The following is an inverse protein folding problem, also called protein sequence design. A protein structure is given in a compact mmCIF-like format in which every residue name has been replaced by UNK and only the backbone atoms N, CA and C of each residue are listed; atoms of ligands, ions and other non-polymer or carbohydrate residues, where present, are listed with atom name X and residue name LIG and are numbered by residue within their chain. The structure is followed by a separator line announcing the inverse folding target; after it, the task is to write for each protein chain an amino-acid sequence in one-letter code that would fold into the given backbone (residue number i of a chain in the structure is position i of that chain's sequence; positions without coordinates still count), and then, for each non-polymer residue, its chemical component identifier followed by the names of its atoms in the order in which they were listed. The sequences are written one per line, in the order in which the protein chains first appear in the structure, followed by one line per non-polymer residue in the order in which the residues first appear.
data_IF_435804092368
#
_entry.id   IF_435804092368
#
_cell.length_a   1.000
_cell.length_b   1.000
_cell.length_c   1.000
_cell.angle_alpha   90.00
_cell.angle_beta   90.00
_cell.angle_gamma   90.00
#
_symmetry.space_group_name_H-M   'P 1'
#
loop_
_entity.id
_entity.type
_entity.pdbx_description
1 polymer ?
#
# COMPACT_ATOMS: atom_id res chain seq x y z
N UNK A 1 -28.96 7.94 -8.00
CA UNK A 1 -28.81 6.58 -7.04
C UNK A 1 -28.31 7.27 -5.73
N UNK A 2 -28.81 6.86 -4.54
CA UNK A 2 -27.97 7.13 -3.33
C UNK A 2 -27.41 6.14 -2.21
N UNK A 3 -26.62 5.94 -2.21
CA UNK A 3 -26.56 4.75 -0.95
C UNK A 3 -26.84 5.21 0.78
N UNK A 4 -27.27 4.05 0.82
CA UNK A 4 -27.79 4.53 2.64
C UNK A 4 -26.22 4.15 3.34
N UNK A 5 -25.69 4.87 4.35
CA UNK A 5 -24.94 5.50 5.37
C UNK A 5 -24.19 3.62 5.72
N UNK A 6 -25.71 2.99 6.38
CA UNK A 6 -25.23 1.64 6.35
C UNK A 6 -24.32 0.76 5.73
N UNK A 7 -25.31 0.80 4.47
CA UNK A 7 -24.34 -0.09 3.01
C UNK A 7 -23.04 0.69 2.67
N UNK A 8 -22.81 2.08 2.93
CA UNK A 8 -21.33 2.52 2.72
C UNK A 8 -20.61 2.28 3.26
N UNK A 9 -20.91 1.60 4.54
CA UNK A 9 -19.78 1.03 5.99
C UNK A 9 -19.71 -0.31 5.40
N UNK A 10 -20.52 -0.96 5.03
CA UNK A 10 -20.59 -2.57 4.81
C UNK A 10 -19.76 -2.52 3.59
N UNK A 11 -20.12 -1.61 2.62
CA UNK A 11 -18.67 -1.95 1.71
C UNK A 11 -17.60 -1.63 1.57
N UNK A 12 -17.25 -0.56 2.60
CA UNK A 12 -16.08 -0.20 2.83
C UNK A 12 -15.40 -1.24 3.99
N UNK A 13 -15.75 -1.66 4.85
CA UNK A 13 -15.33 -2.76 5.21
C UNK A 13 -15.18 -3.92 5.28
N UNK A 14 -15.81 -4.32 4.05
CA UNK A 14 -15.72 -5.59 3.05
C UNK A 14 -14.60 -5.04 2.32
N UNK A 15 -14.44 -4.10 1.85
CA UNK A 15 -13.15 -3.90 0.51
C UNK A 15 -12.03 -3.64 1.46
N UNK A 16 -12.17 -3.29 2.75
CA UNK A 16 -10.80 -3.26 4.00
C UNK A 16 -10.44 -4.74 4.89
N UNK A 17 -11.15 -5.94 4.36
CA UNK A 17 -10.83 -6.74 4.72
C UNK A 17 -10.43 -7.58 3.79
N UNK A 18 -10.78 -7.33 2.67
CA UNK A 18 -10.21 -8.26 1.22
C UNK A 18 -8.57 -7.62 0.93
N UNK A 19 -7.94 -8.23 0.18
CA UNK A 19 -6.99 -7.66 -0.09
C UNK A 19 -6.33 -8.42 -1.83
N UNK A 20 -5.14 -7.39 -2.16
CA UNK A 20 -4.88 -8.51 -3.46
C UNK A 20 -6.08 -8.06 -4.29
N UNK A 21 -5.88 -9.10 -5.23
CA UNK A 21 -7.16 -9.85 -6.33
C UNK A 21 -8.55 -9.98 -5.68
N UNK A 22 -8.73 -10.39 -4.74
CA UNK A 22 -9.78 -10.12 -4.42
C UNK A 22 -10.43 -9.28 -3.48
N UNK A 23 -9.99 -8.28 -3.30
CA UNK A 23 -10.76 -7.37 -2.89
C UNK A 23 -10.71 -6.40 -4.70
N UNK A 24 -10.11 -6.79 -5.40
CA UNK A 24 -9.94 -6.08 -6.94
C UNK A 24 -11.72 -6.82 -7.33
N UNK A 25 -11.44 -8.27 -7.39
CA UNK A 25 -12.88 -8.73 -7.75
C UNK A 25 -14.37 -7.89 -6.85
N UNK A 26 -13.87 -7.83 -5.94
CA UNK A 26 -14.77 -7.37 -4.97
C UNK A 26 -15.75 -5.71 -5.48
N UNK A 27 -14.72 -5.27 -5.59
CA UNK A 27 -15.18 -3.70 -5.79
C UNK A 27 -15.42 -4.17 -7.68
N UNK A 28 -15.42 -4.62 -8.24
CA UNK A 28 -15.39 -5.04 -9.99
C UNK A 28 -16.65 -5.03 -9.79
N UNK A 29 -17.03 -5.84 -8.98
CA UNK A 29 -18.50 -6.84 -9.07
C UNK A 29 -19.82 -5.97 -8.04
N UNK A 30 -19.32 -5.12 -7.42
CA UNK A 30 -19.97 -4.08 -7.01
C UNK A 30 -20.20 -2.76 -7.89
N UNK A 31 -19.27 -2.49 -8.20
CA UNK A 31 -19.35 -1.27 -9.23
C UNK A 31 -19.91 -1.83 -10.11
N UNK A 32 -19.95 -2.82 -11.17
CA UNK A 32 -21.20 -3.66 -12.21
C UNK A 32 -22.16 -3.28 -11.40
N UNK A 33 -22.97 -3.79 -10.33
CA UNK A 33 -24.21 -4.29 -9.60
C UNK A 33 -24.94 -2.52 -9.20
N UNK A 34 -23.94 -1.74 -9.08
CA UNK A 34 -24.37 -0.16 -9.09
C UNK A 34 -24.77 0.41 -10.49
N UNK A 35 -24.62 -0.58 -11.66
CA UNK A 35 -24.98 0.18 -12.49
C UNK A 35 -24.75 1.02 -13.71
N UNK A 36 -25.26 1.69 -13.96
CA UNK A 36 -24.68 2.70 -14.84
C UNK A 36 -24.53 4.29 -13.64
N UNK A 37 -22.92 4.94 -13.93
CA UNK A 37 -22.84 5.71 -13.33
C UNK A 37 -21.68 4.97 -11.55
N UNK A 38 -21.72 3.93 -11.78
CA UNK A 38 -21.50 3.20 -10.44
C UNK A 38 -19.85 3.46 -10.39
N UNK A 39 -19.20 4.02 -11.57
CA UNK A 39 -17.48 4.51 -11.32
C UNK A 39 -17.84 6.02 -10.80
N UNK A 40 -18.67 6.61 -10.87
CA UNK A 40 -18.61 8.01 -10.31
C UNK A 40 -18.97 8.24 -8.71
N UNK A 41 -20.40 6.88 -8.80
CA UNK A 41 -20.56 7.31 -7.45
C UNK A 41 -19.90 6.10 -6.33
N UNK A 42 -18.56 4.87 -6.57
CA UNK A 42 -18.02 4.20 -5.70
C UNK A 42 -16.72 5.16 -5.62
N UNK A 43 -16.53 6.11 -6.47
CA UNK A 43 -15.61 7.17 -6.15
C UNK A 43 -16.25 8.01 -5.07
N UNK A 44 -16.68 8.74 -5.56
CA UNK A 44 -17.66 9.70 -3.97
C UNK A 44 -18.23 9.26 -3.09
N UNK A 45 -19.08 8.00 -2.96
CA UNK A 45 -19.46 7.72 -1.58
C UNK A 45 -18.70 6.72 -0.94
N UNK A 46 -17.70 5.46 -1.78
CA UNK A 46 -17.01 5.00 -0.97
C UNK A 46 -15.27 4.87 -1.15
N UNK A 47 -14.96 6.31 -1.45
CA UNK A 47 -14.11 6.44 -1.51
C UNK A 47 -13.11 6.11 -2.49
N UNK A 48 -13.03 4.94 -3.43
CA UNK A 48 -12.43 3.41 -4.16
C UNK A 48 -11.76 4.73 -5.19
N UNK A 49 -10.10 4.28 -5.53
CA UNK A 49 -9.84 4.98 -6.89
C UNK A 49 -10.08 4.50 -8.19
N UNK A 50 -10.72 5.39 -8.68
CA UNK A 50 -11.14 5.21 -10.65
C UNK A 50 -10.01 4.23 -10.69
N UNK A 51 -8.39 4.58 -10.69
CA UNK A 51 -7.80 3.59 -11.20
C UNK A 51 -7.76 2.00 -11.10
N UNK A 52 -7.83 2.15 -10.24
CA UNK A 52 -8.24 0.35 -9.13
C UNK A 52 -9.53 -0.17 -9.73
N UNK A 53 -10.14 0.87 -9.80
CA UNK A 53 -11.69 0.22 -10.03
C UNK A 53 -11.64 -0.40 -11.83
N UNK A 54 -10.87 0.48 -12.33
CA UNK A 54 -11.07 0.38 -14.04
C UNK A 54 -10.16 -0.80 -14.17
N UNK A 55 -8.83 -1.26 -13.82
CA UNK A 55 -8.40 -1.96 -13.25
C UNK A 55 -9.12 -3.57 -13.34
N UNK A 56 -9.98 -3.29 -11.93
CA UNK A 56 -10.81 -4.54 -11.79
C UNK A 56 -11.99 -4.91 -12.46
N UNK A 57 -12.53 -4.40 -13.02
CA UNK A 57 -13.29 -4.42 -14.32
C UNK A 57 -12.64 -4.80 -15.25
N UNK A 58 -11.60 -4.28 -15.86
CA UNK A 58 -10.95 -5.36 -16.93
C UNK A 58 -9.96 -6.65 -16.61
N UNK A 59 -10.12 -6.63 -15.30
CA UNK A 59 -9.85 -7.94 -14.72
C UNK A 59 -11.05 -8.78 -14.54
N UNK A 60 -12.55 -8.24 -14.36
CA UNK A 60 -13.78 -8.86 -14.34
C UNK A 60 -13.86 -9.12 -15.83
N UNK A 61 -13.93 -8.84 -16.59
CA UNK A 61 -14.41 -8.70 -18.27
C UNK A 61 -13.74 -10.29 -18.53
N UNK A 62 -12.37 -9.80 -18.63
CA UNK A 62 -11.14 -10.57 -18.96
C UNK A 62 -11.36 -12.26 -18.88
N UNK A 63 -12.09 -12.03 -17.32
CA UNK A 63 -11.24 -13.34 -16.27
C UNK A 63 -10.20 -13.59 -15.63
N UNK A 64 -9.45 -12.73 -16.22
CA UNK A 64 -7.62 -12.90 -15.79
C UNK A 64 -7.79 -11.74 -14.59
N UNK A 65 -6.99 -12.37 -13.73
CA UNK A 65 -5.94 -11.64 -12.63
C UNK A 65 -4.93 -11.10 -13.01
N UNK A 66 -4.97 -9.59 -12.98
CA UNK A 66 -3.39 -9.19 -13.33
C UNK A 66 -2.67 -9.19 -11.95
N UNK A 67 -0.91 -9.79 -12.50
CA UNK A 67 -0.01 -9.51 -11.26
C UNK A 67 0.45 -8.56 -11.60
N UNK A 68 0.64 -8.15 -10.32
CA UNK A 68 1.58 -7.14 -10.26
C UNK A 68 3.15 -7.34 -10.79
N UNK A 69 3.84 -6.54 -11.23
CA UNK A 69 5.45 -7.12 -11.93
C UNK A 69 6.07 -6.26 -10.77
N UNK A 70 5.93 -6.48 -9.45
CA UNK A 70 6.49 -5.33 -8.87
C UNK A 70 8.06 -5.80 -8.64
N UNK A 71 8.59 -6.78 -8.83
CA UNK A 71 10.03 -7.06 -9.16
C UNK A 71 10.69 -6.28 -10.44
N UNK A 72 9.82 -5.74 -11.25
CA UNK A 72 10.33 -5.04 -12.50
C UNK A 72 10.12 -3.89 -12.11
N UNK A 73 9.54 -3.10 -11.10
CA UNK A 73 9.83 -1.69 -10.30
C UNK A 73 11.62 -1.27 -10.48
N UNK A 74 11.90 -0.95 -11.21
CA UNK A 74 13.66 -0.60 -11.34
C UNK A 74 14.48 -0.37 -10.06
N UNK A 75 13.85 0.48 -8.85
CA UNK A 75 14.33 0.69 -7.30
C UNK A 75 14.48 -0.67 -6.80
N UNK A 76 15.83 -0.88 -7.13
CA UNK A 76 16.45 -1.74 -6.21
C UNK A 76 16.67 -1.19 -4.87
N UNK A 77 16.90 -2.18 -3.55
CA UNK A 77 17.54 -2.18 -2.19
C UNK A 77 18.84 -1.47 -2.47
N UNK A 78 19.03 -0.19 -1.56
CA UNK A 78 20.24 0.71 -1.65
C UNK A 78 21.92 -0.07 -1.15
N UNK A 79 21.28 -1.91 -0.66
CA UNK A 79 22.66 -2.52 -0.89
C UNK A 79 22.57 -3.28 -2.14
N UNK A 80 21.45 -3.37 -2.82
CA UNK A 80 21.68 -3.96 -3.92
C UNK A 80 23.13 -3.42 -4.93
N UNK A 81 23.18 -1.85 -4.48
CA UNK A 81 24.25 -0.84 -5.26
C UNK A 81 25.31 -0.38 -4.44
N UNK A 82 25.18 -0.80 -3.06
CA UNK A 82 26.47 -0.74 -1.88
C UNK A 82 26.13 -1.61 -0.87
N UNK A 83 26.52 -3.04 -1.79
CA UNK A 83 26.74 -4.22 -1.12
C UNK A 83 27.41 -4.11 0.45
N UNK A 84 28.23 -3.10 0.78
CA UNK A 84 28.91 -3.15 2.02
C UNK A 84 28.16 -1.65 2.90
N UNK A 85 27.04 -1.34 2.30
CA UNK A 85 26.46 -0.55 3.28
C UNK A 85 26.43 -0.80 4.75
N UNK A 86 25.91 -1.49 5.26
CA UNK A 86 25.91 -1.42 6.57
C UNK A 86 27.17 -1.07 6.87
N UNK A 87 28.08 -1.79 6.81
CA UNK A 87 29.53 -1.62 7.18
C UNK A 87 30.22 -0.17 7.12
N UNK A 88 30.09 0.15 6.09
CA UNK A 88 30.46 1.63 5.86
C UNK A 88 29.41 2.59 6.90
N UNK A 89 28.57 2.27 7.11
CA UNK A 89 27.19 3.19 8.33
C UNK A 89 28.05 2.95 9.47
N UNK A 90 28.29 1.85 9.91
CA UNK A 90 28.67 1.49 11.26
C UNK A 90 30.49 2.26 11.14
N UNK A 91 31.15 2.04 10.27
CA UNK A 91 32.39 2.28 10.52
C UNK A 91 32.56 4.07 10.37
N UNK A 92 31.68 4.51 9.66
CA UNK A 92 30.98 6.05 9.79
C UNK A 92 30.47 6.37 11.33
N UNK A 93 29.66 5.70 11.75
CA UNK A 93 29.47 6.22 12.93
C UNK A 93 29.70 5.99 13.95
N UNK A 94 30.44 4.39 14.85
CA UNK A 94 31.01 4.11 15.51
C UNK A 94 31.83 4.87 16.19
N UNK A 95 32.96 5.82 15.43
CA UNK A 95 33.89 6.54 16.23
C UNK A 95 33.27 7.66 16.87
N UNK A 96 31.73 8.31 16.77
CA UNK A 96 31.13 9.17 16.73
C UNK A 96 29.54 9.37 17.76
N UNK A 97 29.60 7.58 18.29
CA UNK A 97 28.42 6.65 19.29
C UNK A 97 28.77 7.43 20.20
N UNK A 98 27.67 7.66 20.70
CA UNK A 98 28.31 7.16 22.78
C UNK A 98 27.19 6.98 23.15
N UNK A 99 27.28 6.34 24.41
CA UNK A 99 26.34 5.62 25.11
C UNK A 99 25.32 6.56 26.08
N UNK A 100 24.15 6.06 26.02
CA UNK A 100 22.58 6.90 26.58
C UNK A 100 23.66 7.85 27.76
N UNK A 101 23.21 8.99 27.66
CA UNK A 101 23.73 9.78 28.58
C UNK A 101 23.38 9.69 30.49
N UNK A 102 21.81 8.88 30.19
CA UNK A 102 21.34 8.59 31.38
C UNK A 102 21.81 7.21 31.97
N UNK A 103 22.08 6.68 31.27
CA UNK A 103 22.90 4.92 31.47
C UNK A 103 21.56 3.84 31.63
N UNK A 104 20.35 4.32 31.08
CA UNK A 104 18.97 3.62 31.11
C UNK A 104 19.42 2.74 30.20
N UNK A 105 20.07 3.06 29.26
CA UNK A 105 19.76 2.02 28.50
C UNK A 105 21.83 1.96 27.24
N UNK A 106 21.62 0.93 26.56
CA UNK A 106 22.80 0.15 25.71
C UNK A 106 22.64 0.93 24.70
N UNK A 107 21.36 1.95 24.17
CA UNK A 107 21.52 2.73 23.17
C UNK A 107 22.57 3.73 22.71
N UNK A 108 23.19 3.57 21.53
CA UNK A 108 24.20 4.59 21.24
C UNK A 108 23.66 5.58 20.41
N UNK A 109 23.87 6.60 20.61
CA UNK A 109 23.57 7.84 20.21
C UNK A 109 24.35 8.65 19.48
N UNK A 110 24.36 9.29 18.17
CA UNK A 110 25.33 10.01 17.97
C UNK A 110 24.75 11.89 18.01
N UNK A 111 26.12 12.59 18.19
CA UNK A 111 25.93 13.60 18.48
C UNK A 111 25.44 14.46 16.62
N UNK A 112 23.95 15.02 16.78
CA UNK A 112 23.72 16.03 15.73
C UNK A 112 24.50 17.16 15.85
N UNK A 113 25.41 17.89 15.26
CA UNK A 113 26.00 19.38 15.28
C UNK A 113 25.31 20.42 14.44
#
# INVERSE_FOLDING_TARGET
MQLTDSLKHLLKETAQQLTGAAKRKFIAQTVVALGYGGHSLAQRELGWNRVTISKAIKELNSGITCIDNYRGRGRYKAESHLPNLLSDIKKLVDGQSQIDPSFKSQRLYMRLS
#
